data_IF_141590352688
#
_entry.id   IF_141590352688
#
_cell.length_a   1.000
_cell.length_b   1.000
_cell.length_c   1.000
_cell.angle_alpha   90.00
_cell.angle_beta   90.00
_cell.angle_gamma   90.00
#
_symmetry.space_group_name_H-M   'P 1'
#
loop_
_entity.id
_entity.type
_entity.pdbx_description
1 polymer ?
#
# COMPACT_ATOMS: atom_id res chain seq x y z
N UNK A 1 -17.58 -34.16 1.38
CA UNK A 1 -18.71 -34.77 1.30
C UNK A 1 -19.14 -35.28 0.02
N UNK A 2 -18.11 -36.50 -0.20
CA UNK A 2 -17.82 -36.93 -1.47
C UNK A 2 -19.35 -38.05 -1.80
N UNK A 3 -19.68 -38.05 -1.85
CA UNK A 3 -20.61 -38.94 -2.37
C UNK A 3 -21.17 -39.63 -3.98
N UNK A 4 -20.34 -40.81 -4.45
CA UNK A 4 -20.95 -41.55 -5.18
C UNK A 4 -21.56 -40.52 -6.74
N UNK A 5 -20.86 -39.87 -7.34
CA UNK A 5 -22.03 -40.25 -8.98
C UNK A 5 -21.35 -41.50 -10.00
N UNK A 6 -19.97 -41.78 -9.76
CA UNK A 6 -19.62 -42.51 -10.57
C UNK A 6 -20.19 -44.56 -11.00
N UNK A 7 -21.51 -43.63 -12.08
CA UNK A 7 -22.17 -44.97 -12.45
C UNK A 7 -23.47 -44.76 -13.42
N UNK A 8 -23.57 -43.16 -13.30
CA UNK A 8 -24.34 -42.95 -14.26
C UNK A 8 -24.52 -42.87 -15.08
N UNK A 9 -24.51 -43.48 -16.58
CA UNK A 9 -24.50 -43.01 -17.84
C UNK A 9 -25.81 -41.35 -18.04
N UNK A 10 -24.75 -40.39 -18.56
CA UNK A 10 -25.33 -39.23 -19.32
C UNK A 10 -26.96 -39.75 -19.73
N UNK A 11 -27.85 -39.21 -19.10
CA UNK A 11 -29.21 -38.89 -19.93
C UNK A 11 -29.20 -38.28 -21.15
N UNK A 12 -29.09 -39.36 -21.83
CA UNK A 12 -29.07 -39.03 -23.45
C UNK A 12 -30.32 -37.84 -23.98
N UNK A 13 -29.98 -36.88 -24.36
CA UNK A 13 -30.41 -35.78 -24.07
C UNK A 13 -31.83 -36.23 -25.27
N UNK A 14 -32.82 -36.67 -25.39
CA UNK A 14 -33.95 -36.89 -26.48
C UNK A 14 -34.71 -35.82 -26.94
N UNK A 15 -34.85 -35.30 -28.25
CA UNK A 15 -35.69 -34.44 -28.34
C UNK A 15 -37.22 -35.20 -27.72
N UNK A 16 -37.49 -34.03 -27.17
CA UNK A 16 -39.38 -34.12 -26.38
C UNK A 16 -40.72 -34.33 -27.60
N UNK A 17 -39.83 -36.11 -28.08
CA UNK A 17 -41.47 -36.71 -28.62
C UNK A 17 -41.79 -37.75 -27.67
N UNK A 18 -43.17 -37.71 -27.25
CA UNK A 18 -43.74 -38.77 -26.38
C UNK A 18 -44.06 -39.83 -27.29
N UNK A 19 -42.83 -40.79 -26.96
CA UNK A 19 -42.96 -41.74 -27.07
C UNK A 19 -44.04 -42.95 -26.32
N UNK A 20 -44.65 -43.88 -26.32
CA UNK A 20 -45.96 -44.35 -26.03
C UNK A 20 -45.18 -45.47 -24.67
N UNK A 21 -45.05 -44.94 -23.68
CA UNK A 21 -45.31 -45.83 -22.82
C UNK A 21 -44.67 -45.21 -21.40
N UNK A 22 -43.48 -44.34 -21.22
CA UNK A 22 -43.09 -43.89 -20.38
C UNK A 22 -43.77 -42.93 -19.32
N UNK A 23 -44.15 -42.47 -18.14
CA UNK A 23 -44.70 -41.61 -17.34
C UNK A 23 -43.77 -40.63 -17.99
N UNK A 24 -44.89 -39.19 -18.02
CA UNK A 24 -44.36 -38.15 -18.40
C UNK A 24 -43.48 -37.51 -16.80
N UNK A 25 -42.18 -36.76 -16.90
CA UNK A 25 -41.29 -36.40 -16.28
C UNK A 25 -40.75 -35.36 -16.78
N UNK A 26 -41.23 -34.05 -15.32
CA UNK A 26 -41.11 -32.92 -16.21
C UNK A 26 -39.78 -32.69 -16.05
N UNK A 27 -38.79 -31.44 -16.93
CA UNK A 27 -37.50 -31.62 -17.09
C UNK A 27 -36.83 -30.89 -15.69
N UNK A 28 -37.95 -30.28 -15.20
CA UNK A 28 -37.15 -29.45 -13.70
C UNK A 28 -36.89 -30.64 -12.26
N UNK A 29 -37.77 -32.05 -12.36
CA UNK A 29 -37.27 -33.70 -11.87
C UNK A 29 -36.29 -33.91 -13.01
N UNK A 30 -36.19 -34.38 -14.22
CA UNK A 30 -35.29 -34.65 -15.11
C UNK A 30 -33.39 -34.68 -14.52
N UNK A 31 -33.66 -33.15 -14.32
CA UNK A 31 -32.25 -32.33 -14.17
C UNK A 31 -32.21 -31.78 -12.96
N UNK A 32 -32.96 -32.25 -12.02
CA UNK A 32 -32.70 -31.65 -10.34
C UNK A 32 -31.06 -31.35 -10.15
N UNK A 33 -30.83 -30.37 -9.47
CA UNK A 33 -29.21 -30.31 -9.57
C UNK A 33 -28.33 -30.23 -10.64
N UNK A 34 -28.41 -30.37 -11.30
CA UNK A 34 -27.48 -30.62 -12.86
C UNK A 34 -27.08 -29.67 -12.95
N UNK A 35 -25.96 -29.25 -12.85
CA UNK A 35 -25.05 -27.59 -13.48
C UNK A 35 -24.54 -27.37 -14.37
N UNK A 36 -24.18 -27.67 -15.13
CA UNK A 36 -23.05 -27.52 -16.14
C UNK A 36 -21.45 -26.23 -15.45
N UNK A 37 -20.82 -26.54 -15.11
CA UNK A 37 -19.84 -25.43 -14.67
C UNK A 37 -18.76 -25.31 -15.57
N UNK A 38 -18.50 -24.26 -16.19
CA UNK A 38 -17.55 -23.42 -16.55
C UNK A 38 -16.58 -22.22 -16.04
N UNK A 39 -15.06 -22.29 -16.04
CA UNK A 39 -14.69 -21.40 -15.75
C UNK A 39 -13.98 -20.41 -17.00
N UNK A 40 -13.95 -19.24 -16.80
CA UNK A 40 -13.64 -18.14 -17.71
C UNK A 40 -13.15 -17.02 -16.91
N UNK A 41 -13.07 -15.88 -17.79
CA UNK A 41 -12.52 -14.65 -17.53
C UNK A 41 -13.38 -13.46 -18.45
N UNK A 42 -13.41 -12.69 -17.73
CA UNK A 42 -13.80 -11.16 -18.19
C UNK A 42 -12.08 -10.36 -18.32
N UNK A 43 -12.45 -9.52 -19.06
CA UNK A 43 -11.24 -7.87 -19.24
C UNK A 43 -11.88 -6.90 -19.07
N UNK A 44 -11.59 -6.40 -18.13
CA UNK A 44 -12.05 -4.98 -17.66
C UNK A 44 -10.48 -4.09 -17.85
N UNK A 45 -10.61 -3.51 -18.86
CA UNK A 45 -9.78 -2.04 -19.52
C UNK A 45 -10.23 -0.86 -18.66
N UNK A 46 -9.37 -0.43 -17.68
CA UNK A 46 -9.20 0.68 -16.90
C UNK A 46 -8.50 1.56 -16.97
N UNK A 47 -9.08 3.06 -17.10
CA UNK A 47 -8.09 4.41 -17.23
C UNK A 47 -7.84 5.31 -16.09
N UNK A 48 -7.15 5.00 -15.31
CA UNK A 48 -7.12 5.82 -13.90
C UNK A 48 -5.79 6.33 -13.96
N UNK A 49 -5.89 7.56 -14.09
CA UNK A 49 -4.56 8.73 -13.52
C UNK A 49 -3.75 8.54 -14.67
N UNK A 50 -4.21 8.38 -16.46
CA UNK A 50 -3.78 8.61 -17.90
C UNK A 50 -2.91 7.37 -18.01
N UNK A 51 -2.91 6.16 -16.65
CA UNK A 51 -2.43 4.79 -17.52
C UNK A 51 -3.84 3.76 -17.58
N UNK A 52 -3.62 3.12 -18.74
CA UNK A 52 -4.51 1.67 -19.18
C UNK A 52 -3.75 0.80 -18.42
N UNK A 53 -4.71 0.68 -17.75
CA UNK A 53 -4.60 -0.78 -16.78
C UNK A 53 -5.53 -1.99 -17.13
N UNK A 54 -5.52 -2.72 -17.77
CA UNK A 54 -5.71 -3.83 -18.24
C UNK A 54 -6.12 -4.89 -17.08
N UNK A 55 -6.83 -5.10 -16.38
CA UNK A 55 -7.21 -6.31 -15.58
C UNK A 55 -8.43 -7.57 -15.82
N UNK A 56 -7.51 -8.97 -15.64
CA UNK A 56 -8.33 -9.74 -15.78
C UNK A 56 -8.95 -10.53 -14.81
N UNK A 57 -10.32 -10.77 -14.74
CA UNK A 57 -11.07 -10.84 -13.67
C UNK A 57 -11.36 -12.32 -14.19
N UNK A 58 -10.67 -13.49 -13.09
CA UNK A 58 -11.28 -14.93 -13.14
C UNK A 58 -12.93 -14.93 -12.80
N UNK A 59 -13.70 -15.56 -13.54
CA UNK A 59 -14.94 -16.51 -13.28
C UNK A 59 -15.53 -17.70 -13.31
N UNK A 60 -16.34 -17.82 -12.70
CA UNK A 60 -16.99 -18.88 -12.77
C UNK A 60 -18.64 -18.56 -13.14
N UNK A 61 -18.84 -19.21 -14.49
CA UNK A 61 -20.18 -19.55 -14.87
C UNK A 61 -20.79 -21.03 -14.53
N UNK A 62 -22.18 -20.89 -14.20
CA UNK A 62 -22.81 -21.98 -14.21
C UNK A 62 -24.29 -21.66 -14.43
N UNK A 63 -24.27 -22.99 -15.61
CA UNK A 63 -25.86 -23.05 -16.28
C UNK A 63 -26.48 -24.19 -15.81
N UNK A 64 -27.64 -24.56 -15.16
CA UNK A 64 -28.48 -24.74 -14.77
C UNK A 64 -29.49 -25.82 -15.60
N UNK A 65 -29.28 -27.17 -15.38
CA UNK A 65 -30.26 -28.01 -16.70
C UNK A 65 -31.85 -28.11 -16.22
N UNK A 66 -31.93 -28.16 -15.21
CA UNK A 66 -33.58 -27.64 -14.62
C UNK A 66 -34.53 -26.43 -14.83
N UNK A 67 -33.69 -25.80 -15.58
CA UNK A 67 -34.80 -24.13 -15.55
C UNK A 67 -34.45 -22.85 -16.37
N UNK A 68 -32.80 -23.43 -17.24
CA UNK A 68 -32.27 -23.25 -18.05
C UNK A 68 -31.92 -21.30 -18.33
N UNK A 69 -31.32 -21.24 -16.69
CA UNK A 69 -31.08 -20.40 -15.69
C UNK A 69 -29.51 -20.60 -16.40
N UNK A 70 -28.57 -19.12 -15.85
CA UNK A 70 -27.43 -18.86 -15.70
C UNK A 70 -27.07 -17.92 -14.21
N UNK A 71 -25.71 -18.43 -13.53
CA UNK A 71 -25.44 -17.53 -12.97
C UNK A 71 -24.04 -17.29 -13.16
N UNK A 72 -23.30 -16.23 -12.77
CA UNK A 72 -21.53 -15.74 -12.69
C UNK A 72 -21.41 -15.28 -11.50
N UNK A 73 -20.18 -16.51 -11.20
CA UNK A 73 -19.41 -15.43 -9.55
C UNK A 73 -17.84 -15.84 -9.98
N UNK A 74 -17.20 -14.42 -9.55
CA UNK A 74 -16.14 -14.26 -9.46
C UNK A 74 -15.61 -14.72 -8.19
N UNK A 75 -14.29 -15.88 -8.06
CA UNK A 75 -14.02 -16.28 -6.79
C UNK A 75 -13.04 -15.44 -6.29
N UNK A 76 -13.24 -15.10 -4.49
CA UNK A 76 -13.28 -13.97 -3.55
C UNK A 76 -11.54 -14.37 -3.71
N UNK A 77 -10.76 -13.36 -3.73
CA UNK A 77 -9.33 -13.55 -3.81
C UNK A 77 -8.37 -12.82 -2.50
N UNK A 78 -8.06 -13.04 -1.54
CA UNK A 78 -7.90 -12.64 -0.35
C UNK A 78 -6.96 -11.35 -0.78
N UNK A 79 -7.06 -10.14 -0.23
CA UNK A 79 -6.55 -8.84 -0.23
C UNK A 79 -6.47 -8.06 -1.76
N UNK A 80 -7.39 -8.64 -2.68
CA UNK A 80 -8.17 -8.49 -3.90
C UNK A 80 -8.04 -6.72 -3.82
N UNK A 81 -8.94 -5.97 -2.49
CA UNK A 81 -9.06 -4.89 -2.84
C UNK A 81 -10.40 -4.24 -3.42
N UNK A 82 -10.92 -5.31 -4.45
CA UNK A 82 -11.91 -4.86 -4.97
C UNK A 82 -13.17 -5.86 -4.44
N UNK A 83 -14.83 -5.16 -4.99
CA UNK A 83 -15.57 -6.14 -4.18
C UNK A 83 -15.54 -7.82 -5.28
N UNK A 84 -15.91 -8.47 -4.56
CA UNK A 84 -16.22 -9.93 -5.27
C UNK A 84 -17.24 -10.35 -4.55
N UNK A 85 -17.65 -11.75 -5.93
CA UNK A 85 -18.77 -12.59 -5.60
C UNK A 85 -19.97 -13.03 -6.36
N UNK A 86 -20.78 -12.62 -6.05
CA UNK A 86 -21.63 -12.93 -7.07
C UNK A 86 -21.93 -11.72 -8.39
N UNK A 87 -21.57 -11.59 -9.69
CA UNK A 87 -21.72 -11.07 -10.85
C UNK A 87 -22.75 -10.67 -11.14
N UNK A 88 -23.37 -11.93 -11.48
CA UNK A 88 -24.55 -12.18 -12.03
C UNK A 88 -25.71 -13.43 -11.16
N UNK A 89 -26.73 -13.04 -10.38
CA UNK A 89 -27.90 -13.44 -10.10
C UNK A 89 -28.12 -14.82 -11.12
N UNK A 90 -29.00 -15.83 -9.97
CA UNK A 90 -29.47 -16.80 -11.04
C UNK A 90 -30.72 -16.30 -11.62
N UNK A 91 -30.61 -16.03 -13.22
CA UNK A 91 -31.75 -16.02 -13.94
C UNK A 91 -31.65 -16.43 -15.44
N UNK A 92 -32.63 -16.44 -16.66
CA UNK A 92 -32.49 -16.72 -17.47
C UNK A 92 -31.85 -15.49 -18.69
N UNK A 93 -30.59 -15.38 -18.96
CA UNK A 93 -29.99 -14.42 -19.60
C UNK A 93 -30.32 -14.14 -21.12
N UNK A 94 -30.44 -13.22 -21.51
CA UNK A 94 -31.05 -12.93 -23.04
C UNK A 94 -29.72 -12.71 -23.75
N UNK A 95 -29.84 -13.38 -25.20
CA UNK A 95 -28.52 -13.18 -25.50
C UNK A 95 -28.35 -11.92 -26.51
N UNK A 96 -27.17 -11.58 -26.38
CA UNK A 96 -26.73 -9.79 -26.81
C UNK A 96 -27.26 -9.61 -28.44
N UNK A 97 -27.97 -8.36 -28.58
CA UNK A 97 -28.86 -8.26 -29.95
C UNK A 97 -30.26 -8.57 -29.87
N UNK A 98 -30.93 -9.70 -29.28
CA UNK A 98 -32.23 -10.30 -29.08
C UNK A 98 -33.13 -9.49 -28.39
N UNK A 99 -32.66 -8.19 -27.71
CA UNK A 99 -33.54 -7.51 -26.51
C UNK A 99 -34.81 -6.94 -27.07
N UNK A 100 -34.95 -6.84 -28.29
CA UNK A 100 -35.96 -6.58 -28.72
C UNK A 100 -37.09 -7.26 -29.57
N UNK A 101 -36.46 -8.71 -29.43
CA UNK A 101 -37.19 -9.89 -30.33
C UNK A 101 -38.14 -10.19 -29.40
N UNK A 102 -39.29 -10.20 -30.17
CA UNK A 102 -40.80 -10.71 -28.82
C UNK A 102 -40.54 -11.60 -28.51
N UNK A 103 -41.16 -11.91 -27.01
CA UNK A 103 -40.70 -12.80 -26.00
C UNK A 103 -41.20 -14.24 -25.75
N UNK A 104 -41.74 -14.39 -27.42
CA UNK A 104 -42.11 -15.81 -27.71
C UNK A 104 -40.95 -16.65 -28.18
N UNK A 105 -39.82 -15.89 -28.68
CA UNK A 105 -38.32 -16.45 -29.25
C UNK A 105 -38.16 -17.21 -28.55
N UNK A 106 -37.71 -18.37 -28.59
CA UNK A 106 -36.80 -19.36 -27.65
C UNK A 106 -35.62 -19.34 -27.63
N UNK A 107 -35.11 -18.80 -28.97
CA UNK A 107 -33.57 -18.27 -29.90
C UNK A 107 -33.07 -16.92 -28.68
N UNK A 108 -34.26 -16.43 -28.29
CA UNK A 108 -33.65 -15.05 -27.37
C UNK A 108 -33.01 -15.65 -26.42
N UNK A 109 -33.20 -16.56 -25.33
CA UNK A 109 -32.34 -17.12 -24.79
C UNK A 109 -31.02 -17.75 -24.93
N UNK A 110 -29.90 -17.86 -23.88
CA UNK A 110 -28.83 -18.77 -24.00
C UNK A 110 -29.47 -20.22 -23.63
N UNK A 111 -28.68 -20.75 -24.49
CA UNK A 111 -29.00 -22.53 -24.42
C UNK A 111 -27.40 -23.07 -24.03
N UNK A 112 -27.74 -24.24 -23.25
CA UNK A 112 -26.14 -25.14 -22.91
C UNK A 112 -25.55 -25.56 -24.34
N UNK A 113 -26.43 -25.52 -25.43
CA UNK A 113 -25.48 -26.01 -26.82
C UNK A 113 -25.30 -24.95 -27.28
N UNK A 114 -25.29 -23.70 -27.01
CA UNK A 114 -24.43 -22.37 -27.47
C UNK A 114 -22.79 -21.95 -26.99
N UNK A 115 -22.76 -23.06 -25.41
CA UNK A 115 -21.95 -22.93 -24.65
C UNK A 115 -20.55 -23.82 -24.81
N UNK A 116 -19.75 -23.39 -25.23
CA UNK A 116 -18.59 -24.51 -25.56
C UNK A 116 -16.97 -23.51 -24.58
N UNK A 117 -16.22 -24.06 -24.72
CA UNK A 117 -14.94 -23.84 -24.22
C UNK A 117 -14.20 -23.13 -25.45
N UNK A 118 -13.42 -22.00 -24.91
CA UNK A 118 -13.13 -21.08 -26.17
C UNK A 118 -14.13 -20.30 -26.93
N UNK A 119 -15.20 -20.28 -26.33
CA UNK A 119 -16.45 -19.87 -26.65
C UNK A 119 -16.70 -18.41 -26.19
N UNK A 120 -17.52 -17.02 -26.69
CA UNK A 120 -17.35 -15.76 -25.88
C UNK A 120 -18.62 -15.98 -25.50
N UNK A 121 -19.29 -15.38 -24.27
CA UNK A 121 -20.24 -15.19 -23.83
C UNK A 121 -20.55 -13.94 -23.47
N UNK A 122 -21.28 -13.22 -24.26
CA UNK A 122 -21.87 -11.47 -23.79
C UNK A 122 -23.02 -11.76 -23.08
N UNK A 123 -22.94 -11.17 -21.46
CA UNK A 123 -23.89 -10.84 -20.86
C UNK A 123 -23.85 -9.80 -20.45
N UNK A 124 -25.43 -8.72 -20.25
CA UNK A 124 -25.30 -7.50 -19.81
C UNK A 124 -24.33 -6.59 -20.45
N UNK A 125 -23.91 -6.50 -21.16
CA UNK A 125 -22.63 -5.75 -21.81
C UNK A 125 -21.09 -6.10 -21.66
N UNK A 126 -21.15 -7.18 -20.80
CA UNK A 126 -19.51 -7.88 -20.44
C UNK A 126 -19.14 -8.80 -21.29
N UNK A 127 -18.43 -9.28 -22.12
CA UNK A 127 -18.11 -10.34 -22.82
C UNK A 127 -17.00 -11.34 -21.88
N UNK A 128 -17.26 -12.24 -21.66
CA UNK A 128 -17.01 -13.24 -20.72
C UNK A 128 -16.04 -14.46 -21.68
N UNK A 129 -15.12 -14.80 -21.64
CA UNK A 129 -14.02 -16.06 -22.58
C UNK A 129 -14.37 -17.20 -21.65
N UNK A 130 -14.93 -17.79 -21.95
CA UNK A 130 -14.76 -19.44 -21.47
C UNK A 130 -13.39 -20.28 -21.92
N UNK A 131 -12.78 -20.78 -20.54
CA UNK A 131 -11.17 -21.31 -20.88
C UNK A 131 -11.15 -22.62 -20.22
N UNK A 132 -12.22 -23.02 -19.46
CA UNK A 132 -12.44 -24.18 -19.53
C UNK A 132 -13.31 -24.83 -18.79
N UNK A 133 -13.65 -26.36 -18.28
CA UNK A 133 -15.29 -26.71 -17.99
C UNK A 133 -14.75 -27.63 -17.36
N UNK A 134 -15.57 -28.27 -16.17
CA UNK A 134 -15.79 -29.31 -15.36
C UNK A 134 -15.78 -30.78 -16.11
N UNK A 135 -15.32 -31.72 -15.92
CA UNK A 135 -15.19 -33.26 -16.21
C UNK A 135 -16.38 -33.66 -16.33
N UNK A 136 -17.58 -33.53 -15.07
CA UNK A 136 -18.69 -33.73 -15.95
C UNK A 136 -19.66 -32.81 -17.13
N UNK A 137 -19.39 -31.62 -17.01
CA UNK A 137 -20.11 -31.20 -18.00
C UNK A 137 -19.55 -30.98 -19.62
N UNK A 138 -18.41 -31.83 -19.22
CA UNK A 138 -17.56 -32.30 -20.64
C UNK A 138 -17.94 -33.61 -21.12
N UNK A 139 -18.44 -34.28 -20.13
CA UNK A 139 -18.83 -35.23 -20.56
C UNK A 139 -20.36 -35.41 -21.02
N UNK A 140 -21.12 -34.42 -20.45
CA UNK A 140 -22.24 -34.19 -20.43
C UNK A 140 -22.50 -33.43 -21.86
N UNK A 141 -21.61 -32.44 -22.80
CA UNK A 141 -21.35 -32.18 -23.69
C UNK A 141 -21.13 -32.78 -24.67
N UNK A 142 -20.22 -33.77 -24.67
CA UNK A 142 -19.67 -34.99 -25.78
C UNK A 142 -20.86 -35.95 -25.56
N UNK A 143 -21.91 -36.38 -24.59
CA UNK A 143 -22.50 -37.30 -24.92
C UNK A 143 -24.04 -37.04 -25.62
N UNK A 144 -24.11 -35.46 -25.59
CA UNK A 144 -24.98 -34.43 -26.21
C UNK A 144 -24.34 -34.17 -27.94
N UNK A 145 -23.43 -35.01 -28.26
CA UNK A 145 -22.89 -34.42 -29.38
C UNK A 145 -21.90 -33.60 -30.08
N UNK A 146 -21.85 -32.48 -28.84
CA UNK A 146 -20.73 -31.04 -28.87
C UNK A 146 -19.39 -31.67 -28.74
N UNK A 147 -18.32 -31.41 -29.34
CA UNK A 147 -17.30 -31.29 -29.05
C UNK A 147 -16.70 -30.33 -28.38
N UNK A 148 -15.94 -30.92 -27.10
CA UNK A 148 -15.58 -29.68 -26.16
C UNK A 148 -14.41 -29.29 -26.85
N UNK A 149 -13.64 -28.26 -27.13
CA UNK A 149 -12.80 -27.51 -27.67
C UNK A 149 -11.50 -27.84 -26.31
N UNK A 150 -10.37 -27.46 -26.81
CA UNK A 150 -8.94 -27.71 -25.95
C UNK A 150 -9.18 -26.21 -25.08
N UNK A 151 -8.51 -27.05 -23.84
CA UNK A 151 -8.65 -25.30 -22.58
C UNK A 151 -7.81 -24.56 -23.10
N UNK A 152 -8.31 -23.18 -23.01
CA UNK A 152 -7.23 -21.95 -23.10
C UNK A 152 -6.90 -21.31 -22.02
N UNK A 153 -5.76 -21.33 -22.26
CA UNK A 153 -5.01 -20.13 -21.27
C UNK A 153 -5.17 -18.94 -20.54
N UNK A 154 -5.83 -18.49 -19.38
CA UNK A 154 -6.31 -17.01 -19.01
C UNK A 154 -5.11 -16.08 -19.22
N UNK A 155 -5.20 -15.17 -19.95
CA UNK A 155 -3.93 -14.36 -20.08
C UNK A 155 -3.69 -13.34 -18.64
N UNK A 156 -2.11 -13.28 -19.22
CA UNK A 156 -1.92 -12.60 -17.60
C UNK A 156 -2.35 -11.23 -18.04
N UNK A 157 -3.46 -10.65 -16.69
CA UNK A 157 -3.47 -9.57 -15.88
C UNK A 157 -2.08 -8.77 -16.05
N UNK A 158 -2.13 -7.21 -16.59
CA UNK A 158 -1.19 -6.04 -16.45
C UNK A 158 -0.76 -6.58 -14.95
N UNK A 159 0.90 -6.88 -15.27
CA UNK A 159 1.32 -6.93 -13.65
C UNK A 159 1.17 -5.73 -12.85
N UNK A 160 0.95 -5.99 -11.70
CA UNK A 160 1.12 -5.28 -10.92
C UNK A 160 1.66 -3.71 -10.66
N UNK A 161 1.55 -2.48 -10.91
CA UNK A 161 2.84 -1.64 -11.34
C UNK A 161 3.75 -2.33 -9.67
N UNK A 162 4.62 -2.49 -10.72
CA UNK A 162 5.86 -3.82 -9.54
C UNK A 162 6.04 -2.55 -7.96
N UNK A 163 5.20 -3.31 -7.30
CA UNK A 163 5.88 -2.85 -6.15
C UNK A 163 7.30 -2.94 -5.85
N UNK A 164 7.94 -1.44 -5.93
CA UNK A 164 8.69 -1.36 -6.26
C UNK A 164 9.80 -2.48 -6.20
N UNK A 165 10.44 -3.56 -6.76
CA UNK A 165 11.30 -4.50 -7.19
C UNK A 165 12.31 -3.86 -6.73
N UNK A 166 13.06 -2.69 -7.10
CA UNK A 166 14.34 -1.90 -6.83
C UNK A 166 13.98 -2.04 -5.26
N UNK A 167 13.09 -1.84 -4.35
CA UNK A 167 13.28 -2.14 -2.71
C UNK A 167 13.56 -3.76 -2.41
N UNK A 168 13.37 -4.36 -3.51
CA UNK A 168 13.97 -6.04 -2.94
C UNK A 168 15.49 -6.20 -3.52
N UNK A 169 16.37 -5.91 -4.65
CA UNK A 169 16.81 -5.74 -5.19
C UNK A 169 18.70 -5.13 -5.24
N UNK A 170 18.44 -4.18 -3.67
CA UNK A 170 19.55 -3.97 -3.03
C UNK A 170 19.50 -4.14 -1.76
N UNK A 171 19.59 -5.57 -1.44
CA UNK A 171 19.91 -5.81 -0.51
C UNK A 171 21.95 -6.32 -0.64
N UNK A 172 22.68 -5.00 -0.89
CA UNK A 172 24.05 -5.34 -0.53
C UNK A 172 23.87 -6.09 0.92
N UNK A 173 25.14 -6.96 0.67
CA UNK A 173 25.23 -7.11 2.06
C UNK A 173 25.51 -6.51 3.29
N UNK A 174 24.28 -7.07 4.25
CA UNK A 174 24.15 -5.74 5.58
C UNK A 174 25.60 -5.32 6.25
N UNK A 175 25.44 -3.58 5.80
CA UNK A 175 26.82 -3.19 5.97
C UNK A 175 26.56 -3.20 7.55
N UNK A 176 27.80 -3.14 8.59
CA UNK A 176 27.13 -3.92 10.05
C UNK A 176 26.96 -2.51 10.54
N UNK A 177 25.42 -2.54 10.64
CA UNK A 177 24.67 -1.57 11.16
C UNK A 177 24.70 -1.50 12.58
N UNK A 178 25.73 -0.78 13.13
CA UNK A 178 25.32 -0.43 14.31
C UNK A 178 24.32 -0.48 14.87
N UNK A 179 23.27 -1.37 15.49
CA UNK A 179 22.17 -1.61 15.69
C UNK A 179 21.30 -0.06 17.10
N UNK A 180 20.44 0.24 16.39
CA UNK A 180 19.81 1.40 16.52
C UNK A 180 19.48 1.18 18.01
N UNK A 181 19.37 -0.09 18.46
CA UNK A 181 19.04 -0.53 19.62
C UNK A 181 20.35 -0.48 21.16
N UNK A 182 21.52 -0.57 20.56
CA UNK A 182 23.03 -0.85 21.17
C UNK A 182 23.15 0.69 21.18
N UNK A 183 23.45 1.21 20.57
CA UNK A 183 23.61 3.31 20.72
C UNK A 183 22.19 3.33 21.65
N UNK A 184 20.92 3.36 21.97
CA UNK A 184 20.08 3.41 22.64
C UNK A 184 20.13 2.96 24.11
N UNK A 185 20.68 1.87 24.24
CA UNK A 185 21.14 0.90 25.43
C UNK A 185 22.33 1.81 26.21
N UNK A 186 23.38 2.34 25.49
CA UNK A 186 24.49 3.03 25.74
C UNK A 186 24.22 4.46 26.07
N UNK A 187 23.51 5.03 25.23
CA UNK A 187 23.35 6.80 25.50
C UNK A 187 22.31 7.16 26.29
N UNK A 188 21.33 6.10 26.55
CA UNK A 188 19.94 6.33 26.54
C UNK A 188 19.72 7.49 28.34
N UNK A 189 19.52 8.44 28.18
CA UNK A 189 19.45 9.66 28.96
C UNK A 189 20.33 10.64 29.21
N UNK A 190 21.77 10.26 28.01
CA UNK A 190 22.93 10.76 28.11
C UNK A 190 22.43 12.30 27.01
N UNK A 191 22.83 13.73 27.68
CA UNK A 191 21.82 14.84 26.75
C UNK A 191 23.55 15.72 26.85
N UNK A 192 24.07 16.31 25.25
CA UNK A 192 25.52 17.79 25.35
C UNK A 192 23.99 18.68 25.83
N UNK A 193 24.49 19.99 26.97
CA UNK A 193 24.25 21.36 27.38
C UNK A 193 24.67 21.86 26.45
N UNK A 194 24.60 22.90 25.74
CA UNK A 194 25.21 24.56 25.39
C UNK A 194 24.38 25.62 25.66
N UNK A 195 24.87 26.54 26.11
CA UNK A 195 24.12 28.12 25.91
C UNK A 195 25.23 28.33 24.58
N UNK A 196 24.01 28.61 23.47
CA UNK A 196 24.14 29.24 22.72
C UNK A 196 23.46 30.60 22.41
N UNK A 197 24.27 31.84 21.83
CA UNK A 197 24.25 33.02 21.17
C UNK A 197 23.48 32.98 19.70
N UNK A 198 21.96 33.56 19.39
CA UNK A 198 21.75 33.84 17.94
C UNK A 198 21.96 34.97 17.82
N UNK A 199 23.19 34.89 16.90
CA UNK A 199 23.98 35.91 16.67
C UNK A 199 23.63 36.84 14.85
N UNK A 200 22.41 38.05 15.21
CA UNK A 200 21.71 38.83 14.36
C UNK A 200 22.02 40.12 14.05
N UNK A 201 23.84 40.31 14.69
CA UNK A 201 24.25 41.38 14.16
C UNK A 201 24.48 42.58 12.49
N UNK A 202 24.20 41.47 11.87
CA UNK A 202 24.18 42.00 10.31
C UNK A 202 22.52 42.47 10.14
N UNK A 203 21.37 41.79 10.67
CA UNK A 203 20.59 42.00 9.95
C UNK A 203 19.60 44.03 10.37
N UNK A 204 19.31 44.31 9.38
CA UNK A 204 19.22 45.75 9.46
C UNK A 204 17.61 45.53 10.26
N UNK A 205 17.27 46.22 11.27
CA UNK A 205 15.86 46.01 12.04
C UNK A 205 16.13 45.93 13.21
N UNK A 206 16.84 45.18 13.61
CA UNK A 206 16.84 44.50 15.04
C UNK A 206 16.52 45.28 15.76
N UNK A 207 16.17 45.49 17.21
CA UNK A 207 16.64 45.58 18.34
C UNK A 207 17.56 45.24 18.97
N UNK A 208 18.90 46.33 19.91
CA UNK A 208 19.40 46.04 20.75
C UNK A 208 19.30 44.58 21.32
N UNK A 209 18.14 44.50 21.85
CA UNK A 209 17.74 43.24 22.72
C UNK A 209 17.99 41.85 22.33
N UNK A 210 17.56 41.94 20.82
CA UNK A 210 17.51 41.46 19.86
C UNK A 210 18.81 40.56 19.05
N UNK A 211 19.81 41.35 19.34
CA UNK A 211 20.66 41.31 18.69
C UNK A 211 21.54 40.04 18.89
N UNK A 212 21.51 39.89 20.03
CA UNK A 212 22.19 38.92 20.69
C UNK A 212 21.38 38.16 21.94
N UNK A 213 20.52 37.47 21.25
CA UNK A 213 19.61 36.31 22.45
C UNK A 213 20.23 34.74 22.82
N UNK A 214 20.12 34.68 24.17
CA UNK A 214 20.54 33.53 24.58
C UNK A 214 19.14 32.36 24.38
N UNK A 215 20.09 31.03 23.94
CA UNK A 215 19.51 29.91 23.55
C UNK A 215 20.10 28.55 24.40
N UNK A 216 19.41 27.99 24.52
CA UNK A 216 19.80 26.45 24.87
C UNK A 216 19.56 25.06 24.10
N UNK A 217 20.98 25.14 23.73
CA UNK A 217 20.89 23.88 22.69
C UNK A 217 21.05 22.25 23.71
N UNK A 218 20.12 21.60 23.03
CA UNK A 218 20.61 20.19 23.85
C UNK A 218 20.34 19.22 22.51
N UNK A 219 21.80 18.32 22.76
CA UNK A 219 22.21 17.52 21.63
C UNK A 219 22.19 15.91 22.80
N UNK A 220 21.06 14.76 22.11
CA UNK A 220 20.82 13.72 21.95
C UNK A 220 21.38 12.76 21.57
N UNK A 221 22.07 12.26 22.51
CA UNK A 221 23.25 10.87 22.23
C UNK A 221 22.44 9.92 21.80
N UNK A 222 21.41 9.82 21.90
CA UNK A 222 20.82 8.17 21.51
C UNK A 222 20.31 8.35 20.10
N UNK A 223 20.05 8.97 19.04
CA UNK A 223 19.52 9.87 18.16
C UNK A 223 19.87 10.78 17.47
N UNK A 224 20.66 11.43 18.02
CA UNK A 224 22.20 12.55 17.35
C UNK A 224 20.98 13.79 16.73
N UNK A 225 19.79 13.56 17.70
CA UNK A 225 19.27 14.59 17.45
C UNK A 225 19.53 16.30 18.25
N UNK A 226 18.83 17.45 17.67
CA UNK A 226 19.38 19.03 18.76
C UNK A 226 18.01 19.26 18.74
N UNK A 227 17.73 20.01 19.92
CA UNK A 227 16.32 20.45 20.39
C UNK A 227 17.10 21.95 20.75
N UNK A 228 16.49 22.89 20.28
CA UNK A 228 16.78 24.62 20.75
C UNK A 228 15.73 25.07 21.76
N UNK A 229 16.41 25.82 22.91
CA UNK A 229 14.85 26.71 23.57
C UNK A 229 15.07 27.82 23.71
N UNK A 230 14.44 28.50 24.24
CA UNK A 230 15.23 29.84 24.43
C UNK A 230 15.04 29.96 26.30
N UNK A 231 16.81 30.67 26.51
CA UNK A 231 17.29 30.34 27.43
C UNK A 231 16.51 31.11 28.59
N UNK A 232 15.88 32.35 28.46
CA UNK A 232 14.82 32.98 29.57
C UNK A 232 13.69 32.26 30.14
N UNK A 233 13.77 31.90 28.93
CA UNK A 233 12.07 30.31 29.35
C UNK A 233 12.22 29.44 29.92
N UNK A 234 13.41 28.65 30.00
CA UNK A 234 14.42 27.76 30.59
C UNK A 234 13.94 28.21 32.47
N UNK A 235 15.15 29.18 32.95
CA UNK A 235 15.03 30.57 33.69
C UNK A 235 14.01 30.52 34.61
N UNK A 236 12.89 31.09 33.59
CA UNK A 236 11.61 30.86 34.47
C UNK A 236 10.68 30.14 34.64
N UNK A 237 11.09 29.07 33.97
CA UNK A 237 10.06 27.95 33.99
C UNK A 237 10.64 27.20 35.57
N UNK A 238 12.11 27.22 35.61
CA UNK A 238 12.62 27.00 36.88
C UNK A 238 12.36 27.88 38.26
N UNK A 239 11.60 28.93 38.07
CA UNK A 239 11.14 29.70 39.01
C UNK A 239 10.08 29.48 39.34
N UNK A 240 8.87 28.50 38.28
CA UNK A 240 7.52 28.51 38.61
C UNK A 240 6.74 29.40 37.78
N UNK A 241 7.03 30.36 36.97
CA UNK A 241 6.56 31.64 36.46
C UNK A 241 5.64 31.42 35.57
N UNK A 242 5.65 30.42 34.78
CA UNK A 242 4.85 30.01 33.52
C UNK A 242 4.10 28.57 33.75
N UNK A 243 2.78 28.70 33.76
CA UNK A 243 1.71 27.57 33.47
C UNK A 243 1.57 27.38 32.06
N UNK A 244 2.03 25.73 32.00
CA UNK A 244 2.30 24.94 30.65
C UNK A 244 1.74 25.40 28.99
N UNK A 245 0.78 26.16 29.06
CA UNK A 245 0.68 26.52 27.59
C UNK A 245 1.27 27.47 26.97
N UNK A 246 2.32 28.40 27.95
CA UNK A 246 2.81 29.22 26.45
C UNK A 246 4.48 28.83 26.99
N UNK A 247 4.66 27.73 26.78
CA UNK A 247 5.76 26.78 26.88
C UNK A 247 5.83 26.11 25.34
N UNK A 248 5.23 26.31 24.64
CA UNK A 248 5.34 26.13 23.09
C UNK A 248 5.56 27.44 22.48
N UNK A 249 6.02 28.31 22.49
CA UNK A 249 6.28 29.70 22.13
C UNK A 249 7.65 29.38 22.54
N UNK A 250 8.48 28.86 23.51
CA UNK A 250 10.06 29.18 23.92
C UNK A 250 10.88 28.24 22.99
N UNK A 251 9.97 27.75 22.00
CA UNK A 251 11.11 26.47 21.30
C UNK A 251 10.98 26.71 20.09
N UNK A 252 12.22 27.05 19.87
CA UNK A 252 13.34 27.57 18.77
C UNK A 252 12.84 26.49 17.33
N UNK A 253 13.59 25.34 17.98
CA UNK A 253 13.94 24.24 17.18
C UNK A 253 13.22 23.13 17.86
N UNK A 254 12.30 22.32 17.58
CA UNK A 254 11.50 20.85 18.10
C UNK A 254 12.69 20.01 17.88
N UNK A 255 12.81 19.26 18.82
CA UNK A 255 14.00 17.62 18.89
C UNK A 255 13.98 17.06 17.20
N UNK A 256 14.76 17.62 16.38
CA UNK A 256 14.91 16.56 15.14
C UNK A 256 16.92 16.67 14.83
N UNK A 257 16.99 16.09 13.75
CA UNK A 257 18.70 16.03 13.04
C UNK A 257 18.73 17.21 12.58
N UNK A 258 19.66 18.06 12.65
CA UNK A 258 19.52 19.01 11.80
C UNK A 258 20.77 18.96 11.04
N UNK A 259 20.85 19.08 9.57
CA UNK A 259 21.15 18.94 8.63
C UNK A 259 22.71 20.52 8.61
N UNK A 260 23.35 20.01 8.00
CA UNK A 260 24.33 21.35 8.09
C UNK A 260 24.38 21.94 7.04
N UNK A 261 23.47 21.46 5.96
CA UNK A 261 23.24 22.13 4.65
C UNK A 261 22.03 22.71 4.58
N UNK A 262 21.09 24.47 4.36
CA UNK A 262 19.84 24.50 4.37
C UNK A 262 19.15 23.15 3.12
N UNK A 263 18.45 22.76 3.15
CA UNK A 263 17.49 21.61 2.66
C UNK A 263 17.47 22.53 1.04
N UNK A 264 17.87 21.70 0.18
CA UNK A 264 17.65 22.00 -1.01
C UNK A 264 15.85 21.87 -1.44
N UNK A 265 15.50 22.83 -2.34
CA UNK A 265 13.88 22.56 -3.07
C UNK A 265 13.72 21.21 -2.88
N UNK A 266 12.97 19.87 -2.27
CA UNK A 266 12.96 19.05 -3.00
C UNK A 266 12.30 18.48 -4.04
N UNK A 267 13.19 18.44 -4.85
CA UNK A 267 13.00 18.09 -6.11
C UNK A 267 12.54 16.37 -6.33
N UNK A 268 13.24 15.93 -5.43
CA UNK A 268 13.24 14.53 -5.89
C UNK A 268 13.38 13.89 -4.59
N UNK A 269 13.83 12.16 -4.52
CA UNK A 269 13.46 11.65 -2.87
C UNK A 269 15.30 11.51 -3.15
N UNK A 270 15.72 11.56 -4.01
CA UNK A 270 17.42 11.16 -4.15
C UNK A 270 18.00 12.50 -3.24
N UNK A 271 17.56 13.33 -3.51
CA UNK A 271 18.36 14.41 -2.61
C UNK A 271 18.68 14.29 -1.32
N UNK A 272 17.54 13.23 -0.44
CA UNK A 272 17.83 13.10 0.80
C UNK A 272 19.10 12.02 1.43
N UNK A 273 19.13 11.71 0.38
CA UNK A 273 20.49 10.51 0.80
C UNK A 273 22.03 10.94 1.26
N UNK A 274 21.76 12.50 0.31
CA UNK A 274 23.22 13.19 0.80
C UNK A 274 23.61 14.39 1.79
N UNK A 275 22.32 14.37 2.73
CA UNK A 275 22.39 15.77 3.67
C UNK A 275 23.68 14.81 4.88
N UNK A 276 24.38 15.88 5.08
CA UNK A 276 25.13 16.04 6.29
C UNK A 276 24.48 16.15 7.75
N UNK A 277 24.39 15.77 8.64
CA UNK A 277 23.96 16.38 9.68
C UNK A 277 24.89 16.55 10.74
N UNK A 278 24.74 17.21 11.69
CA UNK A 278 25.82 17.64 12.96
C UNK A 278 26.09 16.96 13.73
N UNK A 279 27.33 16.49 14.28
CA UNK A 279 27.64 15.72 15.04
C UNK A 279 28.37 16.43 16.23
N UNK A 280 28.61 15.48 17.83
CA UNK A 280 28.64 16.02 18.89
C UNK A 280 30.40 16.62 18.00
N UNK A 281 31.06 16.12 17.60
CA UNK A 281 32.56 16.81 17.21
C UNK A 281 32.14 18.53 16.41
N UNK A 282 31.27 18.35 15.58
CA UNK A 282 30.86 19.88 14.72
C UNK A 282 30.58 20.45 16.10
N UNK A 283 30.16 20.44 17.20
CA UNK A 283 29.74 21.10 18.61
C UNK A 283 30.65 21.76 19.52
N UNK A 284 31.61 22.59 19.05
CA UNK A 284 32.68 23.10 20.13
C UNK A 284 32.51 24.54 20.67
N UNK A 285 32.90 24.80 21.49
CA UNK A 285 32.89 26.29 21.88
C UNK A 285 33.56 27.48 21.39
N UNK A 286 32.97 28.12 20.84
CA UNK A 286 32.94 29.18 19.69
C UNK A 286 32.87 28.66 18.19
N UNK A 287 32.18 27.85 18.07
CA UNK A 287 31.60 27.45 16.59
C UNK A 287 30.49 28.01 15.95
N UNK A 288 30.17 28.38 15.06
CA UNK A 288 28.95 28.62 14.64
C UNK A 288 28.48 27.57 14.04
N UNK A 289 27.33 27.26 14.14
CA UNK A 289 26.14 26.40 13.76
C UNK A 289 25.28 27.23 12.82
N UNK A 290 24.44 26.53 11.76
CA UNK A 290 23.38 27.11 10.97
C UNK A 290 22.50 26.59 11.29
N UNK A 291 21.58 26.98 11.81
CA UNK A 291 20.33 26.09 12.35
C UNK A 291 18.89 26.98 11.39
N UNK A 292 18.86 25.88 10.32
CA UNK A 292 17.78 26.31 9.03
C UNK A 292 18.13 27.83 8.41
N UNK A 293 19.74 28.26 8.77
CA UNK A 293 19.86 29.55 7.85
C UNK A 293 20.31 30.82 8.82
N UNK A 294 19.92 30.32 10.21
CA UNK A 294 20.36 31.30 11.39
C UNK A 294 21.30 30.50 12.15
N UNK A 295 22.44 31.92 12.46
CA UNK A 295 23.48 31.76 12.75
C UNK A 295 24.01 31.65 14.21
N UNK A 296 23.84 30.61 14.67
CA UNK A 296 24.07 30.67 16.54
C UNK A 296 25.71 29.89 16.71
N UNK A 297 25.89 30.92 17.56
CA UNK A 297 27.73 31.04 18.01
C UNK A 297 27.84 30.07 19.85
N UNK A 298 27.87 29.09 19.72
CA UNK A 298 28.25 28.19 21.25
C UNK A 298 29.20 28.86 21.92
N UNK A 299 28.82 29.74 23.35
CA UNK A 299 29.15 30.61 24.12
C UNK A 299 29.69 29.57 25.31
N UNK A 300 28.75 28.70 25.93
CA UNK A 300 29.23 28.44 27.05
C UNK A 300 28.73 26.72 26.60
N UNK A 301 29.32 25.83 28.11
CA UNK A 301 28.59 24.42 28.58
C UNK A 301 28.33 24.71 29.81
N UNK A 302 27.03 24.51 30.23
CA UNK A 302 26.09 24.33 31.16
C UNK A 302 26.42 23.28 32.08
N UNK A 303 26.43 22.21 31.53
CA UNK A 303 26.56 21.10 32.52
C UNK A 303 28.22 19.93 32.42
N UNK A 304 27.90 19.53 33.56
CA UNK A 304 29.56 19.26 34.07
C UNK A 304 29.58 17.76 33.15
N UNK A 305 28.33 17.26 32.77
CA UNK A 305 28.55 15.58 32.16
C UNK A 305 29.53 16.09 30.56
N UNK A 306 28.76 17.67 30.00
CA UNK A 306 29.08 17.57 28.85
C UNK A 306 30.31 17.85 28.88
N UNK A 307 31.22 18.05 29.73
CA UNK A 307 33.07 18.70 29.80
C UNK A 307 33.32 17.08 29.85
N UNK A 308 33.12 16.43 30.44
CA UNK A 308 33.25 15.44 31.06
C UNK A 308 33.44 14.03 29.71
N UNK A 309 32.32 14.19 29.13
CA UNK A 309 32.11 13.53 27.87
C UNK A 309 32.70 14.05 26.27
N UNK A 310 33.07 15.10 26.28
CA UNK A 310 34.32 15.68 25.64
C UNK A 310 35.78 15.64 25.87
N UNK A 311 36.09 15.38 27.43
CA UNK A 311 37.42 15.33 27.81
C UNK A 311 37.48 13.64 27.41
N UNK A 312 36.55 12.81 27.90
CA UNK A 312 36.69 11.62 27.59
C UNK A 312 36.74 10.49 26.03
N UNK A 313 35.75 11.55 25.36
CA UNK A 313 35.80 11.19 24.00
C UNK A 313 36.46 11.98 22.72
N UNK A 314 36.80 12.53 22.76
CA UNK A 314 37.40 13.76 21.75
C UNK A 314 38.99 14.69 22.62
N UNK A 315 39.18 14.36 24.06
CA UNK A 315 40.37 15.17 24.39
C UNK A 315 40.72 16.76 24.64
N UNK A 316 39.40 17.34 24.41
CA UNK A 316 39.43 18.77 24.37
C UNK A 316 38.89 19.00 26.23
N UNK A 317 39.76 19.75 26.47
CA UNK A 317 39.66 20.30 27.69
C UNK A 317 40.21 21.50 28.37
N UNK A 318 39.27 22.39 26.71
CA UNK A 318 39.53 23.73 27.17
C UNK A 318 37.74 24.17 27.02
N UNK A 319 37.07 24.50 28.04
CA UNK A 319 36.20 25.10 27.99
C UNK A 319 36.02 26.49 28.47
N UNK A 320 36.79 27.66 28.05
CA UNK A 320 36.66 29.17 28.72
C UNK A 320 35.58 29.20 27.62
N UNK A 321 34.56 29.80 28.60
CA UNK A 321 33.62 30.75 27.64
C UNK A 321 33.83 31.46 26.69
N UNK A 322 33.49 32.10 26.01
CA UNK A 322 33.65 32.93 24.88
C UNK A 322 32.97 33.99 24.63
N UNK A 323 33.78 35.04 24.66
CA UNK A 323 32.96 36.13 25.03
C UNK A 323 32.38 36.84 23.53
N UNK A 324 31.31 37.28 23.40
CA UNK A 324 31.22 38.16 22.11
C UNK A 324 31.06 39.33 22.21
N UNK A 325 32.34 40.00 21.49
CA UNK A 325 32.30 41.64 21.68
C UNK A 325 30.88 42.32 20.65
#
# INVERSE_FOLDING_TARGET
MDRELAGLSPPIYPPYRADSGRPFVPKTVLYDRLTLRFDGFYVEDSVAWGYSRRTVHPVKLCYYLEDDTISVHEPVTPNSGRPQGKLVCRHKVVKSGHENDDDENPQKFWHWKDLNVASDVDIFGRRFRLTNCNQWTREFLMSAGIEVNAPEDVPESNPPLKKNEAASRSRSAPQPRSHPLKKFLEHDGQILRFGCIWDRRGEEGVSVDERMKPYVLRYFLVDDTIHITDAEFESNQKRGLYCSNRAQEAVLLRRQRLPKEPRPVMTSPADAADLTFYDPQDLILGNVISVHGRRFVLVETGDEFTRSFYRNNFDIVDFTPVELD
#
